data_IF_154198229583
#
_entry.id   IF_154198229583
#
_cell.length_a   1.000
_cell.length_b   1.000
_cell.length_c   1.000
_cell.angle_alpha   90.00
_cell.angle_beta   90.00
_cell.angle_gamma   90.00
#
_symmetry.space_group_name_H-M   'P 1'
#
loop_
_entity.id
_entity.type
_entity.pdbx_description
1 polymer ?
#
# COMPACT_ATOMS: atom_id res chain seq x y z
N UNK A 1 -12.01 -3.39 7.28
CA UNK A 1 -12.40 -2.41 6.94
C UNK A 1 -11.20 -1.48 7.00
N UNK A 2 -11.12 -0.45 6.28
CA UNK A 2 -9.76 0.51 6.45
C UNK A 2 -9.87 1.28 7.37
N UNK A 3 -9.05 1.94 8.56
CA UNK A 3 -8.80 2.57 9.80
C UNK A 3 -8.48 3.75 9.54
N UNK A 4 -7.49 3.80 8.91
CA UNK A 4 -6.54 5.28 8.69
C UNK A 4 -6.68 5.62 7.04
N UNK A 5 -6.76 4.85 6.69
CA UNK A 5 -6.62 5.75 4.90
C UNK A 5 -7.41 5.02 3.84
N UNK A 6 -8.97 5.17 4.22
CA UNK A 6 -9.96 5.88 3.96
C UNK A 6 -10.78 7.40 3.43
N UNK A 7 -12.01 7.41 2.61
CA UNK A 7 -12.88 8.47 2.13
C UNK A 7 -12.67 9.70 3.39
N UNK A 8 -12.91 9.08 4.40
CA UNK A 8 -13.24 9.86 5.84
C UNK A 8 -12.07 9.92 6.88
N UNK A 9 -10.99 9.16 6.94
CA UNK A 9 -9.62 9.51 7.56
C UNK A 9 -8.30 10.32 6.77
N UNK A 10 -8.27 9.42 5.67
CA UNK A 10 -6.69 10.04 4.55
C UNK A 10 -5.97 10.42 5.23
N UNK A 11 -5.60 9.58 6.21
CA UNK A 11 -4.56 9.74 7.21
C UNK A 11 -3.24 10.27 6.43
N UNK A 12 -2.51 11.40 6.44
CA UNK A 12 -1.28 11.82 5.51
C UNK A 12 -1.75 12.32 3.91
N UNK A 13 -3.23 12.44 3.96
CA UNK A 13 -3.91 12.69 2.45
C UNK A 13 -3.99 11.51 1.51
N UNK A 14 -3.34 10.35 2.46
CA UNK A 14 -3.50 9.04 1.81
C UNK A 14 -4.51 7.77 1.67
N UNK A 15 -4.98 7.64 0.70
CA UNK A 15 -6.59 7.19 0.24
C UNK A 15 -6.19 5.87 0.05
N UNK A 16 -6.49 4.60 0.24
CA UNK A 16 -6.18 3.23 0.12
C UNK A 16 -7.99 2.09 -0.09
N UNK A 17 -9.03 2.96 -0.31
CA UNK A 17 -10.18 2.67 -0.40
C UNK A 17 -10.61 2.06 -1.70
N UNK A 18 -9.87 2.39 -2.71
CA UNK A 18 -10.27 2.13 -4.01
C UNK A 18 -9.09 2.37 -5.03
N UNK A 19 -8.91 1.84 -6.85
CA UNK A 19 -7.41 2.23 -7.26
C UNK A 19 -7.37 3.15 -7.66
N UNK A 20 -8.31 3.83 -8.07
CA UNK A 20 -8.20 5.22 -8.56
C UNK A 20 -6.91 6.57 -7.33
N UNK A 21 -7.94 5.94 -6.54
CA UNK A 21 -6.69 6.67 -5.12
C UNK A 21 -5.57 6.53 -4.70
N UNK A 22 -5.66 5.26 -4.58
CA UNK A 22 -4.11 4.49 -4.23
C UNK A 22 -3.28 4.89 -5.31
N UNK A 23 -2.88 4.82 -6.45
CA UNK A 23 -2.51 5.13 -7.70
C UNK A 23 -2.51 6.82 -7.44
N UNK A 24 -3.25 7.65 -7.30
CA UNK A 24 -2.94 9.00 -6.60
C UNK A 24 -2.27 9.32 -5.50
N UNK A 25 -2.56 8.79 -4.49
CA UNK A 25 -2.18 9.17 -3.47
C UNK A 25 -0.97 8.48 -2.47
N UNK A 26 -1.19 7.27 -2.90
CA UNK A 26 -0.34 6.08 -2.37
C UNK A 26 1.01 6.36 -2.97
N UNK A 27 1.41 6.86 -3.91
CA UNK A 27 2.87 7.13 -4.80
C UNK A 27 3.45 5.48 -5.09
N UNK A 28 2.82 4.83 -5.71
CA UNK A 28 2.57 3.94 -6.16
C UNK A 28 4.32 4.03 -7.55
N UNK A 29 4.65 3.26 -7.50
CA UNK A 29 5.65 3.55 -8.89
C UNK A 29 5.92 1.72 -10.11
N UNK A 30 4.54 1.66 -10.46
CA UNK A 30 4.39 0.74 -11.57
C UNK A 30 6.02 0.33 -12.25
N UNK A 31 6.06 -1.18 -11.76
CA UNK A 31 7.42 -1.81 -11.74
C UNK A 31 8.25 -2.05 -11.34
N UNK A 32 8.35 -0.04 -9.96
CA UNK A 32 9.22 -0.35 -9.43
C UNK A 32 8.83 -0.63 -7.21
N UNK A 33 9.09 -1.30 -7.21
CA UNK A 33 8.18 -1.46 -5.46
C UNK A 33 9.18 -0.78 -4.75
N UNK A 34 10.93 -0.76 -5.03
CA UNK A 34 11.68 -0.20 -4.36
C UNK A 34 11.77 1.50 -4.68
N UNK A 35 10.81 2.12 -5.38
CA UNK A 35 11.04 2.98 -5.54
C UNK A 35 9.51 3.60 -4.97
N UNK A 36 8.69 2.81 -4.16
CA UNK A 36 6.64 3.07 -4.55
C UNK A 36 6.91 3.25 -2.47
N UNK A 37 6.62 4.94 -2.00
CA UNK A 37 6.45 4.85 -0.62
C UNK A 37 5.43 3.77 0.08
N UNK A 38 4.54 3.38 -0.46
CA UNK A 38 3.13 2.35 -0.09
C UNK A 38 4.00 1.46 0.24
N UNK A 39 4.86 0.62 -0.02
CA UNK A 39 5.88 -0.48 -0.34
C UNK A 39 7.02 -0.01 1.12
N UNK A 40 7.83 1.03 0.85
CA UNK A 40 8.67 1.28 1.43
C UNK A 40 8.44 0.76 2.99
N UNK A 41 7.27 2.10 3.88
CA UNK A 41 6.37 2.14 4.74
C UNK A 41 6.23 0.87 5.27
N UNK A 42 6.04 -0.15 4.65
CA UNK A 42 5.81 -1.77 4.80
C UNK A 42 6.55 -2.38 5.41
N UNK A 43 8.07 -1.89 4.86
CA UNK A 43 9.54 -2.57 5.28
C UNK A 43 9.81 -1.96 6.57
N UNK A 44 9.43 -0.94 7.09
CA UNK A 44 9.97 -0.07 7.95
C UNK A 44 10.00 -0.79 9.44
N UNK A 45 11.01 -0.64 10.04
CA UNK A 45 11.38 -1.05 11.73
C UNK A 45 10.82 0.11 12.80
N UNK A 46 11.31 1.24 12.17
CA UNK A 46 11.17 1.86 13.21
C UNK A 46 9.25 2.80 13.54
N UNK A 47 8.85 2.34 14.81
CA UNK A 47 7.44 2.58 15.03
C UNK A 47 6.59 4.00 14.67
N UNK A 48 7.26 4.93 14.56
CA UNK A 48 6.86 6.39 14.26
C UNK A 48 7.24 5.90 12.61
N UNK A 49 7.43 5.61 11.39
CA UNK A 49 7.46 5.26 10.28
C UNK A 49 6.96 3.95 9.95
N UNK A 50 7.02 2.97 10.58
CA UNK A 50 6.39 1.91 9.65
C UNK A 50 4.76 1.68 9.73
N UNK A 51 4.18 1.37 8.69
CA UNK A 51 2.98 0.90 8.63
C UNK A 51 2.48 0.06 8.54
N UNK A 52 1.06 -0.42 9.69
CA UNK A 52 0.29 0.51 10.12
C UNK A 52 0.91 0.88 10.96
N UNK A 53 0.63 1.65 11.70
CA UNK A 53 1.61 2.54 13.02
C UNK A 53 0.85 1.43 14.24
N UNK A 54 1.52 0.74 15.39
CA UNK A 54 1.35 0.62 16.38
C UNK A 54 0.17 1.95 16.94
N UNK A 55 -0.57 0.38 17.46
CA UNK A 55 -0.60 -1.03 18.54
C UNK A 55 -1.16 -1.76 17.13
N UNK A 56 -1.15 -1.60 15.72
CA UNK A 56 -1.65 -2.48 15.01
C UNK A 56 -0.10 -3.51 14.93
N UNK A 57 -0.43 -4.50 14.57
CA UNK A 57 0.67 -5.11 13.53
C UNK A 57 1.22 -5.00 12.04
N UNK A 58 2.14 -5.13 12.08
CA UNK A 58 3.13 -4.58 10.70
C UNK A 58 2.51 -5.81 9.85
N UNK A 59 2.26 -5.51 8.56
CA UNK A 59 2.22 -6.74 7.77
C UNK A 59 3.07 -7.32 7.55
N UNK A 60 2.93 -9.10 7.70
CA UNK A 60 3.36 -10.40 7.43
C UNK A 60 4.05 -10.35 5.80
N UNK A 61 5.23 -10.89 5.96
CA UNK A 61 5.70 -11.52 5.08
C UNK A 61 5.08 -11.48 3.64
N UNK A 62 4.17 -12.99 3.61
CA UNK A 62 3.28 -13.10 2.87
C UNK A 62 2.60 -11.60 2.23
N UNK A 63 1.70 -10.91 3.06
CA UNK A 63 1.23 -9.80 2.75
C UNK A 63 2.13 -8.52 1.99
N UNK A 64 3.53 -8.44 2.16
CA UNK A 64 4.36 -7.14 1.82
C UNK A 64 5.07 -8.11 0.92
N UNK A 65 4.66 -9.55 -0.03
CA UNK A 65 4.95 -9.78 -1.07
C UNK A 65 3.91 -10.08 -2.35
N UNK A 66 2.61 -9.99 -2.08
CA UNK A 66 1.11 -9.50 -2.55
C UNK A 66 1.56 -8.44 -3.01
N UNK A 67 1.66 -6.93 -2.37
CA UNK A 67 1.92 -5.57 -2.49
C UNK A 67 3.34 -5.66 -3.30
N UNK A 68 4.21 -6.17 -3.34
CA UNK A 68 5.39 -6.21 -4.08
C UNK A 68 5.28 -7.10 -5.38
N UNK A 69 4.45 -7.92 -5.47
CA UNK A 69 4.41 -8.51 -6.72
C UNK A 69 3.11 -7.68 -7.32
N UNK A 70 2.40 -7.27 -6.67
CA UNK A 70 1.22 -6.53 -7.39
C UNK A 70 1.90 -4.89 -8.12
N UNK A 71 2.99 -4.09 -7.46
CA UNK A 71 3.88 -3.25 -8.03
C UNK A 71 4.51 -3.65 -9.02
N UNK A 72 5.33 -4.93 -8.81
CA UNK A 72 6.33 -5.15 -9.97
C UNK A 72 5.22 -5.81 -11.45
N UNK A 73 4.03 -6.28 -10.97
CA UNK A 73 3.29 -6.51 -12.29
C UNK A 73 2.39 -4.74 -12.90
N UNK A 74 2.89 -4.11 -12.17
CA UNK A 74 2.42 -2.62 -13.48
C UNK A 74 1.84 -1.49 -12.94
N UNK A 75 0.90 -2.50 -11.35
CA UNK A 75 -0.27 -2.10 -10.47
C UNK A 75 -1.32 -1.71 -11.29
N UNK A 76 -2.18 -2.85 -11.66
CA UNK A 76 -3.19 -2.98 -13.08
C UNK A 76 -3.99 -3.17 -11.53
N UNK A 77 -5.42 -2.46 -12.34
CA UNK A 77 -6.61 -2.49 -11.90
C UNK A 77 -7.22 -3.83 -12.18
N UNK A 78 -6.68 -5.01 -12.40
CA UNK A 78 -7.04 -5.96 -12.70
C UNK A 78 -7.41 -7.37 -11.61
N UNK A 79 -8.14 -8.43 -12.09
CA UNK A 79 -8.34 -9.37 -11.42
C UNK A 79 -8.50 -10.81 -12.33
N UNK A 80 -8.17 -11.82 -11.70
CA UNK A 80 -8.33 -13.35 -12.06
C UNK A 80 -9.85 -13.26 -13.56
N UNK A 81 -10.70 -12.86 -13.30
CA UNK A 81 -11.72 -13.00 -14.62
C UNK A 81 -11.13 -11.81 -15.96
N UNK A 82 -10.39 -11.23 -15.28
CA UNK A 82 -10.03 -9.92 -16.71
C UNK A 82 -8.37 -9.73 -16.38
N UNK A 83 -7.85 -10.28 -17.57
CA UNK A 83 -6.65 -10.57 -17.48
C UNK A 83 -5.82 -9.61 -18.11
#
# INVERSE_FOLDING_TARGET
>A
MSGCHNAQTQAEGVRLDHYRAVMETGDVKPGRPDNSEIFEVCLETNSYKRMPPPPRSPLDSAQRNHLRRWILQGARNNDCSNP
#
